data_IF_003528952797
#
_entry.id   IF_003528952797
#
_cell.length_a   1.000
_cell.length_b   1.000
_cell.length_c   1.000
_cell.angle_alpha   90.00
_cell.angle_beta   90.00
_cell.angle_gamma   90.00
#
_symmetry.space_group_name_H-M   'P 1'
#
loop_
_entity.id
_entity.type
_entity.pdbx_description
1 polymer ?
#
# COMPACT_ATOMS: atom_id res chain seq x y z
N UNK A 1 38.81 5.30 -16.74
CA UNK A 1 38.85 5.08 -15.33
C UNK A 1 37.60 5.44 -14.35
N UNK A 2 37.30 3.66 -14.58
CA UNK A 2 35.62 3.83 -14.37
C UNK A 2 35.96 3.65 -12.77
N UNK A 3 34.96 4.29 -11.76
CA UNK A 3 34.95 4.24 -10.66
C UNK A 3 34.09 3.78 -9.93
N UNK A 4 34.05 2.19 -9.49
CA UNK A 4 32.48 1.51 -9.14
C UNK A 4 32.60 2.00 -7.53
N UNK A 5 30.84 2.46 -7.33
CA UNK A 5 30.60 2.74 -6.39
C UNK A 5 30.14 1.76 -5.46
N UNK A 6 30.49 0.73 -5.13
CA UNK A 6 30.08 -0.44 -3.88
C UNK A 6 29.18 0.56 -2.98
N UNK A 7 28.03 -0.12 -3.24
CA UNK A 7 27.12 0.36 -1.93
C UNK A 7 26.94 -0.99 -1.10
N UNK A 8 26.96 -0.55 0.15
CA UNK A 8 26.88 -1.44 1.40
C UNK A 8 25.41 -1.63 1.62
N UNK A 9 24.93 -2.42 0.94
CA UNK A 9 23.99 -2.77 1.76
C UNK A 9 23.82 -3.54 3.58
N UNK A 10 23.40 -2.57 4.47
CA UNK A 10 23.68 -3.06 6.07
C UNK A 10 22.90 -4.03 6.18
N UNK A 11 22.88 -5.31 6.28
CA UNK A 11 21.83 -6.51 6.63
C UNK A 11 21.73 -6.47 8.15
N UNK A 12 20.45 -6.02 8.35
CA UNK A 12 20.20 -6.41 9.30
C UNK A 12 19.67 -7.47 9.53
N UNK A 13 20.46 -8.54 10.10
CA UNK A 13 19.77 -9.24 10.78
C UNK A 13 19.38 -9.37 11.75
N UNK A 14 18.33 -9.60 11.91
CA UNK A 14 16.79 -9.76 12.89
C UNK A 14 17.43 -11.53 13.47
N UNK A 15 17.75 -11.64 14.25
CA UNK A 15 18.22 -12.86 15.20
C UNK A 15 17.16 -13.88 15.68
N UNK A 16 16.09 -14.31 14.71
CA UNK A 16 14.65 -15.18 14.79
C UNK A 16 15.08 -16.42 16.46
N UNK A 17 14.76 -15.88 17.56
CA UNK A 17 14.71 -16.85 18.39
C UNK A 17 13.87 -17.87 17.73
N UNK A 18 14.43 -18.94 17.67
CA UNK A 18 13.21 -20.04 17.27
C UNK A 18 12.47 -21.17 18.72
N UNK A 19 11.26 -20.25 18.79
CA UNK A 19 10.69 -20.79 20.25
C UNK A 19 9.96 -21.71 19.25
N UNK A 20 10.24 -23.25 19.89
CA UNK A 20 9.61 -24.05 19.71
C UNK A 20 8.24 -24.22 19.48
N UNK A 21 8.13 -24.59 18.59
CA UNK A 21 6.45 -24.93 17.75
C UNK A 21 5.96 -25.97 18.59
N UNK A 22 5.24 -25.21 19.67
CA UNK A 22 3.92 -25.67 20.16
C UNK A 22 2.81 -25.51 19.13
N UNK A 23 2.19 -25.52 18.82
CA UNK A 23 1.17 -25.42 18.08
C UNK A 23 0.07 -24.55 18.60
N UNK A 24 0.46 -23.77 17.25
CA UNK A 24 -0.54 -22.21 17.97
C UNK A 24 -1.63 -22.10 17.76
N UNK A 25 -2.50 -22.30 18.52
CA UNK A 25 -3.97 -22.53 18.21
C UNK A 25 -5.11 -21.48 17.34
N UNK A 26 -3.61 -20.16 17.15
CA UNK A 26 -3.90 -18.73 16.90
C UNK A 26 -2.93 -17.74 15.70
N UNK A 27 -3.52 -16.99 15.33
CA UNK A 27 -2.18 -16.57 14.05
C UNK A 27 -1.45 -16.15 14.94
N UNK A 28 -0.10 -15.70 14.53
CA UNK A 28 0.75 -15.29 14.76
C UNK A 28 0.69 -13.11 14.40
N UNK A 29 0.59 -12.35 15.76
CA UNK A 29 0.16 -10.88 15.45
C UNK A 29 1.24 -10.00 15.69
N UNK A 30 1.62 -9.45 14.59
CA UNK A 30 2.59 -8.13 14.90
C UNK A 30 2.23 -6.91 14.41
N UNK A 31 2.35 -5.73 14.79
CA UNK A 31 1.93 -4.12 14.74
C UNK A 31 2.84 -3.77 14.54
N UNK A 32 3.42 -3.12 13.35
CA UNK A 32 3.99 -1.80 12.92
C UNK A 32 4.14 -0.48 12.23
N UNK A 33 4.90 0.11 12.80
CA UNK A 33 4.35 2.01 12.15
C UNK A 33 4.60 1.56 10.76
N UNK A 34 3.92 2.55 10.20
CA UNK A 34 4.03 3.08 8.65
C UNK A 34 4.31 4.48 8.78
N UNK A 35 6.02 4.50 8.26
CA UNK A 35 6.30 6.17 7.84
C UNK A 35 6.58 6.11 6.38
N UNK A 36 6.38 7.07 5.87
CA UNK A 36 6.95 7.14 4.61
C UNK A 36 6.77 9.12 4.28
N UNK A 37 8.15 9.57 4.15
CA UNK A 37 8.18 10.94 4.21
C UNK A 37 8.53 11.07 2.13
N UNK A 38 7.95 11.83 1.84
CA UNK A 38 7.92 12.63 0.21
C UNK A 38 8.52 11.37 -0.95
N UNK A 39 7.69 10.00 -0.59
CA UNK A 39 8.35 8.98 -1.84
C UNK A 39 7.47 8.94 -2.70
N UNK A 40 7.64 8.45 -3.89
CA UNK A 40 6.64 8.42 -5.16
C UNK A 40 5.20 7.56 -4.82
N UNK A 41 4.04 7.73 -5.30
CA UNK A 41 2.79 7.29 -4.93
C UNK A 41 2.92 6.15 -6.44
N UNK A 42 3.50 6.49 -7.04
CA UNK A 42 3.51 5.60 -8.02
C UNK A 42 3.27 5.93 -9.51
N UNK A 43 1.72 7.02 -9.38
CA UNK A 43 0.74 7.33 -10.77
C UNK A 43 1.68 8.60 -10.97
N UNK A 44 1.51 9.45 -12.19
CA UNK A 44 1.71 10.94 -12.10
C UNK A 44 1.04 12.04 -13.04
N UNK A 45 0.83 12.68 -12.86
CA UNK A 45 0.51 14.13 -13.59
C UNK A 45 1.33 14.33 -14.58
N UNK A 46 0.99 14.31 -15.59
CA UNK A 46 1.77 13.91 -17.07
C UNK A 46 3.25 13.67 -16.93
N UNK A 47 3.86 14.10 -16.86
CA UNK A 47 5.43 13.34 -16.67
C UNK A 47 6.22 13.35 -14.82
N UNK A 48 5.36 14.01 -14.32
CA UNK A 48 5.74 14.29 -12.99
C UNK A 48 4.83 13.12 -12.25
N UNK A 49 5.72 13.10 -11.16
CA UNK A 49 5.38 12.00 -10.20
C UNK A 49 4.50 12.79 -8.96
N UNK A 50 3.64 12.23 -8.73
CA UNK A 50 2.73 12.52 -7.28
C UNK A 50 3.91 12.03 -6.33
N UNK A 51 3.91 12.97 -5.35
CA UNK A 51 4.67 12.28 -3.49
C UNK A 51 4.04 11.92 -2.94
N UNK A 52 3.89 11.33 -2.03
CA UNK A 52 3.41 11.02 -0.54
C UNK A 52 4.30 11.78 0.36
N UNK A 53 3.34 11.45 1.59
CA UNK A 53 4.26 11.34 3.08
C UNK A 53 2.41 11.28 3.66
N UNK A 54 3.38 10.32 4.71
CA UNK A 54 2.36 9.40 5.71
C UNK A 54 2.42 8.85 6.56
N UNK A 55 2.13 8.94 7.57
CA UNK A 55 2.16 8.34 8.99
C UNK A 55 1.02 7.15 9.35
N UNK A 56 0.95 6.06 9.91
CA UNK A 56 0.12 5.15 10.38
C UNK A 56 0.32 4.12 10.72
N UNK A 57 -0.27 2.71 10.48
CA UNK A 57 0.00 1.58 11.41
C UNK A 57 -0.38 0.35 10.61
N UNK A 58 0.48 -0.77 10.57
CA UNK A 58 0.16 -2.37 9.62
C UNK A 58 -0.05 -3.59 11.14
N UNK A 59 -1.03 -3.87 11.02
CA UNK A 59 -1.45 -5.27 11.89
C UNK A 59 -0.93 -6.13 10.81
N UNK A 60 -0.44 -6.96 10.89
CA UNK A 60 0.20 -8.63 10.21
C UNK A 60 -0.14 -9.39 11.23
N UNK A 61 -1.10 -10.48 10.68
CA UNK A 61 -1.73 -11.64 11.11
C UNK A 61 -1.58 -13.01 10.47
N UNK A 62 -0.53 -13.70 10.59
CA UNK A 62 0.04 -14.91 10.32
C UNK A 62 -0.32 -16.34 10.49
N UNK A 63 -1.06 -16.64 9.91
CA UNK A 63 -1.72 -18.38 9.86
C UNK A 63 -0.82 -19.45 9.54
N UNK A 64 -0.38 -20.42 10.03
CA UNK A 64 0.14 -21.33 10.02
C UNK A 64 -0.17 -22.84 9.75
N UNK A 65 0.21 -23.68 9.31
CA UNK A 65 0.12 -25.30 9.30
C UNK A 65 0.77 -25.76 8.97
N UNK A 66 1.32 -26.18 10.65
CA UNK A 66 2.66 -26.68 10.97
C UNK A 66 3.60 -25.51 10.74
N UNK A 67 4.81 -25.39 10.08
CA UNK A 67 5.77 -24.50 9.93
C UNK A 67 5.29 -23.62 8.69
N UNK A 68 4.16 -23.86 7.93
CA UNK A 68 3.70 -23.37 6.62
C UNK A 68 3.04 -22.25 6.74
N UNK A 69 3.31 -21.08 6.80
CA UNK A 69 2.69 -19.92 5.95
C UNK A 69 1.34 -20.12 5.21
N UNK A 70 0.14 -20.18 5.35
CA UNK A 70 -0.72 -20.44 4.51
C UNK A 70 -1.69 -19.53 4.21
N UNK A 71 -1.93 -18.34 5.02
CA UNK A 71 -2.81 -16.91 5.21
C UNK A 71 -2.02 -16.00 5.72
N UNK A 72 -2.37 -14.81 5.22
CA UNK A 72 -1.21 -13.41 6.03
C UNK A 72 -2.53 -12.84 6.17
N UNK A 73 -3.13 -11.59 6.91
CA UNK A 73 -3.71 -10.75 6.73
C UNK A 73 -2.90 -9.33 7.32
N UNK A 74 -3.07 -8.53 6.28
CA UNK A 74 -2.65 -7.07 6.87
C UNK A 74 -3.70 -5.83 6.80
N UNK A 75 -3.98 -5.54 8.20
CA UNK A 75 -4.68 -4.30 8.60
C UNK A 75 -3.85 -3.11 7.90
N UNK A 76 -4.07 -2.01 7.10
CA UNK A 76 -3.21 -1.01 6.81
C UNK A 76 -4.07 0.04 7.20
N UNK A 77 -3.74 1.43 8.34
CA UNK A 77 -4.27 2.80 8.27
C UNK A 77 -3.10 3.20 8.21
N UNK A 78 -3.52 4.36 7.39
CA UNK A 78 -2.76 5.62 7.27
C UNK A 78 -3.54 6.86 6.76
N UNK A 79 -2.93 7.97 7.22
CA UNK A 79 -3.10 9.20 6.92
C UNK A 79 -1.96 10.16 6.73
N UNK A 80 -2.04 11.47 5.85
CA UNK A 80 -0.76 11.74 5.60
C UNK A 80 -1.30 12.74 4.25
N UNK A 81 -0.62 13.14 3.34
CA UNK A 81 -0.92 14.43 1.85
C UNK A 81 -0.09 13.91 1.08
N UNK A 82 -0.43 14.03 0.18
CA UNK A 82 -0.11 14.06 -1.28
C UNK A 82 0.31 15.50 -2.28
N UNK A 83 1.80 15.59 -2.71
CA UNK A 83 2.18 16.75 -3.35
C UNK A 83 2.60 16.52 -4.48
N UNK A 84 2.16 17.84 -5.24
CA UNK A 84 3.34 18.00 -6.19
C UNK A 84 4.23 18.75 -6.67
N UNK A 85 5.36 18.12 -6.94
CA UNK A 85 6.94 19.30 -6.58
C UNK A 85 7.16 20.14 -7.18
N UNK A 86 6.45 20.54 -8.37
CA UNK A 86 6.23 21.90 -9.33
C UNK A 86 5.30 22.81 -8.71
N UNK A 87 4.46 22.16 -8.20
CA UNK A 87 3.16 23.63 -7.60
C UNK A 87 3.29 23.70 -5.73
N UNK A 88 4.08 22.47 -5.49
CA UNK A 88 4.04 22.56 -3.70
C UNK A 88 2.73 22.56 -3.25
N UNK A 89 1.80 21.98 -4.10
CA UNK A 89 0.06 22.11 -3.27
C UNK A 89 0.20 20.58 -2.83
N UNK A 90 -0.44 20.61 -1.72
CA UNK A 90 -0.55 19.39 -1.01
C UNK A 90 -1.50 19.20 -0.53
N UNK A 91 -2.35 17.83 -0.84
CA UNK A 91 -4.08 17.58 -0.65
C UNK A 91 -3.81 16.58 0.80
N UNK A 92 -5.14 16.25 1.43
CA UNK A 92 -4.92 15.52 2.55
C UNK A 92 -4.89 14.14 1.87
N UNK A 93 -4.94 13.04 2.25
CA UNK A 93 -4.50 11.54 1.71
C UNK A 93 -4.90 10.76 2.97
N UNK A 94 -5.52 9.67 3.11
CA UNK A 94 -5.97 8.83 3.88
C UNK A 94 -6.07 7.28 3.27
N UNK A 95 -6.42 5.83 3.70
CA UNK A 95 -6.61 4.99 3.75
C UNK A 95 -6.50 3.76 4.79
N UNK A 96 -8.09 3.09 5.11
CA UNK A 96 -7.82 1.96 5.16
C UNK A 96 -8.18 0.76 5.25
N UNK A 97 -7.42 -0.22 5.01
CA UNK A 97 -7.86 -1.36 4.16
C UNK A 97 -7.55 -3.05 4.48
N UNK A 98 -8.09 -4.02 4.45
CA UNK A 98 -7.15 -5.38 4.58
C UNK A 98 -7.18 -6.06 2.94
N UNK A 99 -5.33 -6.05 3.62
CA UNK A 99 -5.17 -6.84 2.17
C UNK A 99 -4.76 -8.71 2.42
N UNK A 100 -5.66 -9.47 2.19
CA UNK A 100 -5.24 -10.66 2.77
C UNK A 100 -4.84 -11.42 1.46
N UNK A 101 -3.78 -12.38 1.52
CA UNK A 101 -2.71 -12.94 1.25
C UNK A 101 -3.25 -14.51 1.16
N UNK A 102 -3.34 -15.43 0.51
CA UNK A 102 -3.88 -16.35 0.47
C UNK A 102 -2.51 -17.44 -0.22
N UNK A 103 -1.85 -18.51 0.28
CA UNK A 103 -0.24 -18.75 -0.41
C UNK A 103 -1.21 -19.73 -0.92
N UNK A 104 -1.77 -21.13 -0.50
CA UNK A 104 -2.45 -22.08 -1.42
C UNK A 104 -3.22 -21.67 -2.65
N UNK A 105 -4.15 -20.78 -2.67
CA UNK A 105 -4.75 -20.70 -3.98
C UNK A 105 -3.91 -18.68 -4.31
N UNK A 106 -2.82 -18.95 -4.13
CA UNK A 106 -1.78 -17.62 -4.81
C UNK A 106 -2.95 -16.50 -5.12
N UNK A 107 -3.72 -16.38 -3.98
CA UNK A 107 -4.44 -14.55 -4.75
C UNK A 107 -4.24 -13.91 -3.18
N UNK A 108 -4.16 -12.41 -3.78
CA UNK A 108 -4.46 -11.79 -2.91
C UNK A 108 -5.77 -10.65 -2.96
N UNK A 109 -6.18 -10.25 -1.81
CA UNK A 109 -7.25 -9.82 -1.70
C UNK A 109 -7.51 -8.12 -0.83
N UNK A 110 -7.93 -7.36 -1.54
CA UNK A 110 -7.70 -6.16 -1.17
C UNK A 110 -8.93 -5.45 -0.81
N UNK A 111 -9.42 -5.26 0.61
CA UNK A 111 -10.73 -4.63 0.71
C UNK A 111 -10.86 -3.36 2.11
N UNK A 112 -11.66 -2.58 1.58
CA UNK A 112 -11.66 -1.70 2.34
C UNK A 112 -11.38 0.00 1.34
N UNK A 113 -11.22 1.02 2.00
CA UNK A 113 -10.48 1.49 1.46
C UNK A 113 -9.23 2.17 1.42
N UNK A 114 -8.38 1.86 -0.13
CA UNK A 114 -6.90 1.96 -0.46
C UNK A 114 -6.61 3.27 -0.14
N UNK A 115 -7.43 4.13 -0.88
CA UNK A 115 -7.37 6.06 -1.26
C UNK A 115 -8.12 6.73 -0.87
N UNK A 116 -8.28 7.97 -0.41
CA UNK A 116 -9.30 8.81 -0.23
C UNK A 116 -8.30 10.09 -0.36
N UNK A 117 -8.53 11.38 -1.37
CA UNK A 117 -8.10 12.49 -1.51
C UNK A 117 -8.85 13.24 -1.55
N UNK A 118 -9.20 14.38 -0.48
CA UNK A 118 -9.60 15.25 -0.49
C UNK A 118 -9.34 16.60 -0.59
N UNK A 119 -10.28 17.72 -1.22
CA UNK A 119 -10.37 19.00 -1.54
C UNK A 119 -10.66 19.47 -0.20
N UNK A 120 -9.64 20.25 0.13
CA UNK A 120 -9.55 20.98 1.53
C UNK A 120 -10.84 22.05 1.04
N UNK A 121 -11.60 22.58 2.29
CA UNK A 121 -12.60 24.24 1.98
C UNK A 121 -13.59 23.76 1.30
N UNK A 122 -14.60 22.39 1.35
CA UNK A 122 -15.27 22.10 0.95
C UNK A 122 -15.77 21.56 -1.02
N UNK A 123 -14.07 21.43 -1.36
CA UNK A 123 -13.90 21.07 -2.97
C UNK A 123 -14.56 19.99 -3.09
N UNK A 124 -14.70 18.81 -1.57
CA UNK A 124 -15.23 17.77 -2.13
C UNK A 124 -13.77 16.45 -2.34
N UNK A 125 -14.29 14.71 -2.68
CA UNK A 125 -13.62 13.87 -2.73
C UNK A 125 -13.44 14.02 -4.23
N UNK A 126 -11.75 14.21 -4.72
CA UNK A 126 -11.51 14.09 -6.10
C UNK A 126 -10.93 12.42 -6.03
N UNK A 127 -10.48 11.90 -4.72
CA UNK A 127 -10.22 10.35 -5.52
C UNK A 127 -10.86 9.46 -4.29
N UNK A 128 -11.28 8.36 -4.83
CA UNK A 128 -12.14 7.36 -4.27
C UNK A 128 -11.39 5.61 -4.70
N UNK A 129 -10.64 5.19 -3.73
CA UNK A 129 -10.49 3.61 -4.43
C UNK A 129 -10.58 3.00 -3.29
N UNK A 130 -11.80 2.43 -3.53
CA UNK A 130 -12.31 1.44 -2.17
C UNK A 130 -13.72 0.42 -2.50
N UNK A 131 -13.18 -0.51 -2.26
CA UNK A 131 -14.07 -1.92 -2.81
C UNK A 131 -13.12 -3.12 -2.14
N UNK A 132 -13.42 -4.13 -3.41
CA UNK A 132 -13.14 -5.48 -3.54
C UNK A 132 -12.09 -5.15 -4.41
N UNK A 133 -10.69 -5.78 -4.70
CA UNK A 133 -9.78 -6.32 -5.81
C UNK A 133 -9.78 -7.56 -5.06
N UNK A 134 -9.36 -8.57 -6.38
CA UNK A 134 -8.70 -10.21 -6.13
C UNK A 134 -7.71 -9.80 -7.20
N UNK A 135 -6.66 -9.95 -6.60
CA UNK A 135 -5.33 -10.62 -7.63
C UNK A 135 -4.59 -12.31 -7.47
N UNK A 136 -4.19 -12.07 -8.57
CA UNK A 136 -3.22 -13.43 -9.10
C UNK A 136 -1.96 -12.68 -8.72
N UNK A 137 -1.31 -13.45 -7.53
CA UNK A 137 -0.18 -13.29 -6.75
C UNK A 137 1.25 -14.04 -7.37
N UNK A 138 0.74 -14.97 -8.07
CA UNK A 138 1.75 -16.13 -8.23
C UNK A 138 2.57 -15.41 -9.70
N UNK A 139 2.01 -14.25 -10.12
CA UNK A 139 2.84 -13.04 -11.08
C UNK A 139 2.75 -11.96 -10.88
N UNK A 140 3.78 -11.40 -11.99
CA UNK A 140 4.48 -9.95 -11.43
C UNK A 140 4.49 -9.22 -12.55
N UNK A 141 3.70 -7.96 -12.70
CA UNK A 141 2.85 -7.31 -11.71
C UNK A 141 1.55 -8.40 -11.86
N UNK A 142 0.66 -8.42 -10.46
CA UNK A 142 -0.50 -9.23 -10.88
C UNK A 142 -1.21 -8.85 -11.43
N UNK A 143 -2.11 -9.31 -12.15
CA UNK A 143 -3.56 -9.15 -12.55
C UNK A 143 -4.47 -8.84 -11.96
N UNK A 144 -5.63 -8.26 -12.31
CA UNK A 144 -6.89 -8.44 -11.39
C UNK A 144 -7.87 -9.38 -11.85
N UNK A 145 -8.15 -10.55 -10.81
CA UNK A 145 -9.07 -11.37 -11.68
C UNK A 145 -10.39 -11.08 -11.50
N UNK A 146 -10.79 -10.22 -9.87
CA UNK A 146 -11.81 -9.58 -9.73
C UNK A 146 -11.81 -8.20 -9.08
N UNK A 147 -13.06 -7.47 -9.90
CA UNK A 147 -13.13 -6.34 -9.50
C UNK A 147 -14.25 -5.44 -8.63
N UNK A 148 -14.81 -4.79 -7.23
CA UNK A 148 -15.82 -4.42 -7.20
C UNK A 148 -16.21 -3.38 -6.36
N UNK A 149 -16.54 -2.18 -6.57
CA UNK A 149 -16.50 -1.00 -5.80
C UNK A 149 -15.92 0.37 -6.83
N UNK A 150 -15.70 1.31 -5.91
CA UNK A 150 -14.81 2.22 -6.68
C UNK A 150 -13.62 2.90 -6.83
N UNK A 151 -12.92 2.46 -7.97
CA UNK A 151 -11.49 2.15 -8.26
C UNK A 151 -10.63 3.05 -9.11
N UNK A 152 -11.17 4.69 -8.77
CA UNK A 152 -11.16 5.52 -9.99
C UNK A 152 -9.21 5.80 -9.99
N UNK A 153 -8.70 5.25 -9.25
CA UNK A 153 -7.34 5.25 -9.02
C UNK A 153 -6.39 4.63 -10.33
N UNK A 154 -7.22 3.72 -11.09
CA UNK A 154 -6.64 2.08 -11.73
C UNK A 154 -8.00 2.63 -13.41
N UNK A 155 -8.54 3.62 -13.43
CA UNK A 155 -9.34 4.08 -14.35
C UNK A 155 -8.69 5.48 -15.18
N UNK A 156 -8.97 5.04 -16.73
CA UNK A 156 -8.44 5.81 -17.31
C UNK A 156 -8.64 7.41 -17.26
N UNK A 157 -8.18 8.25 -16.87
CA UNK A 157 -8.61 9.71 -16.47
C UNK A 157 -9.01 9.82 -14.63
N UNK A 158 -8.88 8.62 -14.20
CA UNK A 158 -8.90 8.70 -12.72
C UNK A 158 -8.46 9.98 -11.97
N UNK A 159 -6.88 9.85 -12.23
CA UNK A 159 -6.29 10.77 -11.56
C UNK A 159 -6.78 12.63 -11.82
N UNK A 160 -7.24 12.92 -13.14
CA UNK A 160 -7.43 14.04 -13.71
C UNK A 160 -7.70 15.50 -12.86
N UNK A 161 -8.59 14.41 -12.39
CA UNK A 161 -9.26 15.67 -10.97
C UNK A 161 -8.41 15.74 -9.97
N UNK A 162 -7.46 15.02 -9.33
CA UNK A 162 -6.14 15.02 -8.24
C UNK A 162 -4.98 15.82 -8.75
N UNK A 163 -4.86 15.56 -10.42
CA UNK A 163 -3.74 15.96 -10.94
C UNK A 163 -4.22 17.93 -11.02
N UNK A 164 -5.43 18.12 -11.58
CA UNK A 164 -6.14 19.35 -11.81
C UNK A 164 -5.69 20.05 -9.83
N UNK A 165 -6.56 19.36 -8.99
CA UNK A 165 -6.28 20.01 -7.76
C UNK A 165 -4.73 20.48 -7.40
N UNK A 166 -3.69 19.14 -7.52
CA UNK A 166 -2.37 19.87 -7.47
C UNK A 166 -1.50 20.96 -8.35
N UNK A 167 -2.94 21.30 -8.84
CA UNK A 167 -2.45 22.42 -10.10
C UNK A 167 -1.00 22.19 -11.18
N UNK A 168 -1.71 20.54 -11.75
CA UNK A 168 -1.05 20.71 -12.83
C UNK A 168 -1.75 20.74 -14.21
#
# INVERSE_FOLDING_TARGET
MTKLLIISVASVSAALALVGAAAADGPVIVTQPLNATNVPLGPTCGAEPIMQSYTGSRRVESFYDGPTLVLQRRHVRFEGTITLPSTGVSLPHAGGFTFTLDFAAQTGTITGQQAHVIIPGGGGVVLRNSGLLVEDVSQFPPPFLHEAGQHNFFDPGGLDEVCAALGA
#
